data_IF_843174231760
#
_entry.id   IF_843174231760
#
_cell.length_a   1.000
_cell.length_b   1.000
_cell.length_c   1.000
_cell.angle_alpha   90.00
_cell.angle_beta   90.00
_cell.angle_gamma   90.00
#
_symmetry.space_group_name_H-M   'P 1'
#
loop_
_entity.id
_entity.type
_entity.pdbx_description
1 polymer ?
#
# COMPACT_ATOMS: atom_id res chain seq x y z
N UNK A 1 1.04 17.74 30.99
CA UNK A 1 1.48 17.52 29.47
C UNK A 1 0.56 18.43 29.03
N UNK A 2 1.10 19.84 28.28
CA UNK A 2 0.29 20.17 27.46
C UNK A 2 1.00 19.42 26.48
N UNK A 3 -0.11 19.30 25.25
CA UNK A 3 -0.36 18.54 23.82
C UNK A 3 -0.02 20.17 23.30
N UNK A 4 1.02 20.05 22.84
CA UNK A 4 1.56 21.64 21.81
C UNK A 4 0.74 21.70 20.65
N UNK A 5 -0.59 22.34 20.72
CA UNK A 5 -1.14 22.60 19.35
C UNK A 5 -0.27 22.60 17.97
N UNK A 6 0.01 21.76 17.28
CA UNK A 6 0.71 21.85 16.09
C UNK A 6 -0.35 22.75 15.26
N UNK A 7 0.78 23.36 13.88
CA UNK A 7 -0.27 24.05 12.74
C UNK A 7 -1.70 23.37 12.47
N UNK A 8 -2.75 23.95 12.16
CA UNK A 8 -3.71 23.17 11.08
C UNK A 8 -3.21 23.42 9.93
N UNK A 9 -3.89 22.19 8.95
CA UNK A 9 -3.43 22.70 7.32
C UNK A 9 -4.00 24.42 7.07
N UNK A 10 -3.84 24.90 6.15
CA UNK A 10 -4.50 25.43 5.44
C UNK A 10 -6.24 25.47 5.11
N UNK A 11 -6.42 24.11 4.89
CA UNK A 11 -7.51 23.61 4.30
C UNK A 11 -8.61 23.73 5.49
N UNK A 12 -8.07 23.23 6.45
CA UNK A 12 -8.81 22.88 7.67
C UNK A 12 -8.98 23.81 8.63
N UNK A 13 -7.83 25.06 8.67
CA UNK A 13 -7.66 26.59 8.91
C UNK A 13 -9.29 27.21 8.13
N UNK A 14 -9.34 27.18 7.01
CA UNK A 14 -10.31 27.61 6.59
C UNK A 14 -11.63 27.22 6.88
N UNK A 15 -11.99 25.68 6.92
CA UNK A 15 -13.05 25.31 7.54
C UNK A 15 -13.50 25.68 8.64
N UNK A 16 -12.45 25.53 9.52
CA UNK A 16 -12.99 26.50 10.80
C UNK A 16 -13.10 27.85 10.89
N UNK A 17 -12.80 28.82 10.34
CA UNK A 17 -12.97 29.91 10.37
C UNK A 17 -14.22 30.15 9.53
N UNK A 18 -14.81 29.35 9.10
CA UNK A 18 -15.81 29.63 8.03
C UNK A 18 -17.37 29.19 8.97
N UNK A 19 -16.85 28.23 9.76
CA UNK A 19 -17.96 27.45 10.61
C UNK A 19 -18.55 28.28 11.86
N UNK A 20 -19.88 28.25 11.77
CA UNK A 20 -21.00 29.16 13.06
C UNK A 20 -20.25 28.68 14.44
N UNK A 21 -20.33 29.07 15.42
CA UNK A 21 -20.32 29.11 16.83
C UNK A 21 -20.75 27.96 17.20
N UNK A 22 -22.01 27.66 17.07
CA UNK A 22 -22.85 26.37 17.40
C UNK A 22 -22.16 25.47 16.32
N UNK A 23 -21.95 25.58 15.47
CA UNK A 23 -21.24 24.14 14.55
C UNK A 23 -19.72 23.72 14.89
N UNK A 24 -19.01 25.13 15.60
CA UNK A 24 -17.97 24.71 16.22
C UNK A 24 -18.20 23.62 17.19
N UNK A 25 -18.95 23.84 17.99
CA UNK A 25 -19.20 23.13 19.63
C UNK A 25 -19.72 22.05 19.41
N UNK A 26 -20.10 21.23 17.49
CA UNK A 26 -20.39 20.06 17.35
C UNK A 26 -19.25 19.20 16.62
N UNK A 27 -18.48 19.99 16.20
CA UNK A 27 -17.17 19.48 15.90
C UNK A 27 -16.43 18.10 16.36
N UNK A 28 -16.11 18.42 17.77
CA UNK A 28 -15.06 17.56 18.57
C UNK A 28 -15.85 15.97 18.70
N UNK A 29 -17.50 16.38 18.59
CA UNK A 29 -18.44 14.73 19.06
C UNK A 29 -18.36 14.30 17.35
N UNK A 30 -18.55 15.10 16.87
CA UNK A 30 -18.69 14.73 14.84
C UNK A 30 -17.26 13.74 14.55
N UNK A 31 -16.14 14.58 14.89
CA UNK A 31 -14.84 14.17 14.34
C UNK A 31 -15.17 12.82 15.47
N UNK A 32 -15.04 12.48 16.93
CA UNK A 32 -14.98 11.46 17.52
C UNK A 32 -15.76 10.32 16.44
N UNK A 33 -16.98 10.58 16.32
CA UNK A 33 -18.25 9.74 16.10
C UNK A 33 -17.49 9.08 14.68
N UNK A 34 -17.16 10.39 13.70
CA UNK A 34 -16.75 9.51 12.46
C UNK A 34 -15.80 8.62 12.27
N UNK A 35 -15.16 8.86 13.69
CA UNK A 35 -13.32 8.43 13.47
C UNK A 35 -13.65 6.91 14.39
N UNK A 36 -14.19 6.62 15.09
CA UNK A 36 -14.99 5.15 15.84
C UNK A 36 -15.26 4.38 14.75
N UNK A 37 -17.05 5.00 14.37
CA UNK A 37 -17.94 4.34 13.87
C UNK A 37 -17.18 3.90 12.02
N UNK A 38 -16.93 4.88 11.39
CA UNK A 38 -16.19 4.44 10.48
C UNK A 38 -14.22 4.18 9.99
N UNK A 39 -13.85 5.53 10.27
CA UNK A 39 -12.63 5.18 10.05
C UNK A 39 -11.84 4.06 10.73
N UNK A 40 -12.19 3.46 12.10
CA UNK A 40 -11.57 2.38 12.93
C UNK A 40 -11.86 1.25 12.12
N UNK A 41 -13.18 1.03 11.54
CA UNK A 41 -13.79 0.04 10.87
C UNK A 41 -12.97 -0.35 9.09
N UNK A 42 -12.72 0.78 9.02
CA UNK A 42 -12.30 0.90 7.52
C UNK A 42 -10.74 0.24 7.67
N UNK A 43 -9.98 0.85 8.84
CA UNK A 43 -8.16 0.56 9.12
C UNK A 43 -8.64 -0.78 8.96
N UNK A 44 -9.43 -1.63 10.18
CA UNK A 44 -9.32 -2.78 10.33
C UNK A 44 -9.22 -3.79 9.23
N UNK A 45 -10.36 -3.44 8.17
CA UNK A 45 -10.65 -3.99 7.10
C UNK A 45 -9.44 -3.75 6.06
N UNK A 46 -8.81 -2.73 5.81
CA UNK A 46 -7.81 -2.66 5.20
C UNK A 46 -6.43 -3.43 5.92
N UNK A 47 -6.22 -3.53 7.37
CA UNK A 47 -5.06 -4.96 7.67
C UNK A 47 -5.70 -5.64 7.64
N UNK A 48 -6.82 -6.17 7.65
CA UNK A 48 -7.34 -7.64 6.62
C UNK A 48 -6.94 -7.96 5.45
N UNK A 49 -7.43 -7.07 4.67
CA UNK A 49 -7.06 -7.02 3.43
C UNK A 49 -5.20 -7.50 2.99
N UNK A 50 -4.52 -6.49 3.47
CA UNK A 50 -3.47 -6.56 3.67
C UNK A 50 -2.67 -7.68 4.04
N UNK A 51 -3.01 -8.65 5.54
CA UNK A 51 -2.61 -9.36 5.57
C UNK A 51 -3.05 -10.84 4.83
N UNK A 52 -3.90 -10.55 3.90
CA UNK A 52 -4.53 -11.70 2.93
C UNK A 52 -3.33 -11.60 1.67
N UNK A 53 -3.40 -10.30 1.21
CA UNK A 53 -2.53 -10.35 0.31
C UNK A 53 -0.94 -10.48 0.85
N UNK A 54 -0.03 -10.25 1.85
CA UNK A 54 0.41 -10.52 2.25
C UNK A 54 0.95 -12.27 2.32
N UNK A 55 -0.05 -13.01 2.42
CA UNK A 55 -0.10 -14.52 2.24
C UNK A 55 0.31 -14.79 1.25
N UNK A 56 -0.47 -14.19 -0.14
CA UNK A 56 -0.41 -14.38 -1.22
C UNK A 56 0.75 -13.93 -1.61
N UNK A 57 1.52 -13.18 -1.47
CA UNK A 57 2.99 -12.92 -2.02
C UNK A 57 3.92 -13.84 -0.92
N UNK A 58 4.16 -14.33 0.26
CA UNK A 58 4.73 -15.37 0.51
C UNK A 58 4.81 -16.32 -0.20
N UNK A 59 3.24 -17.07 -0.37
CA UNK A 59 3.33 -18.20 -1.18
C UNK A 59 3.85 -18.09 -2.64
N UNK A 60 3.71 -16.67 -3.44
CA UNK A 60 4.52 -16.87 -4.67
C UNK A 60 5.70 -17.14 -4.25
N UNK A 61 6.26 -16.32 -3.08
CA UNK A 61 7.96 -16.16 -3.48
C UNK A 61 8.50 -17.69 -2.75
N UNK A 62 7.87 -18.53 -2.30
CA UNK A 62 8.06 -19.74 -1.89
C UNK A 62 8.01 -20.66 -3.40
N UNK A 63 6.36 -20.46 -4.08
CA UNK A 63 6.76 -21.22 -5.54
C UNK A 63 7.76 -20.57 -6.52
N UNK A 64 8.10 -19.14 -6.61
CA UNK A 64 8.97 -18.33 -6.98
C UNK A 64 10.27 -19.49 -6.92
N UNK A 65 11.17 -19.43 -5.57
CA UNK A 65 12.23 -19.53 -5.40
C UNK A 65 12.14 -21.51 -6.18
N UNK A 66 11.14 -22.19 -5.98
CA UNK A 66 11.11 -23.79 -6.18
C UNK A 66 11.15 -23.87 -7.57
N UNK A 67 10.90 -22.76 -8.51
CA UNK A 67 10.89 -23.01 -10.07
C UNK A 67 12.07 -22.31 -10.37
N UNK A 68 12.97 -21.49 -9.57
CA UNK A 68 14.06 -21.31 -10.42
C UNK A 68 14.83 -22.39 -10.10
N UNK A 69 14.83 -22.87 -8.85
CA UNK A 69 15.64 -24.14 -8.33
C UNK A 69 15.62 -25.26 -9.55
N UNK A 70 14.27 -25.73 -9.96
CA UNK A 70 14.25 -26.61 -10.79
C UNK A 70 14.87 -26.39 -11.94
N UNK A 71 14.65 -24.91 -12.34
CA UNK A 71 15.28 -24.37 -13.84
C UNK A 71 17.10 -24.25 -13.37
N UNK A 72 17.69 -24.38 -12.48
CA UNK A 72 19.17 -24.39 -12.66
C UNK A 72 19.25 -25.63 -12.31
N UNK A 73 18.60 -26.85 -12.14
CA UNK A 73 18.86 -28.17 -12.13
C UNK A 73 18.44 -28.58 -13.54
N UNK A 74 17.95 -28.04 -14.31
CA UNK A 74 17.85 -28.34 -15.68
C UNK A 74 19.10 -27.74 -16.27
N UNK A 75 19.79 -26.05 -16.03
CA UNK A 75 20.77 -25.58 -16.27
C UNK A 75 22.03 -26.68 -16.54
N UNK A 76 22.16 -26.79 -14.87
CA UNK A 76 23.23 -28.10 -14.33
C UNK A 76 23.11 -29.23 -15.27
N UNK A 77 22.28 -29.73 -16.04
CA UNK A 77 22.10 -30.82 -16.62
C UNK A 77 22.59 -30.92 -18.09
N UNK A 78 22.51 -29.56 -18.72
CA UNK A 78 23.13 -29.33 -19.73
C UNK A 78 24.69 -29.34 -20.06
N UNK A 79 25.38 -29.32 -18.96
CA UNK A 79 26.72 -29.54 -18.65
C UNK A 79 27.62 -30.48 -19.12
N UNK A 80 26.66 -32.01 -19.52
CA UNK A 80 26.76 -33.12 -19.66
C UNK A 80 26.70 -32.95 -21.31
N UNK A 81 25.74 -32.15 -22.08
CA UNK A 81 25.28 -32.02 -23.24
C UNK A 81 25.92 -31.60 -24.15
N UNK A 82 25.87 -32.33 -25.85
CA UNK A 82 26.66 -31.50 -26.96
C UNK A 82 26.54 -30.60 -27.08
N UNK A 83 28.13 -29.50 -27.77
CA UNK A 83 27.83 -28.36 -27.49
C UNK A 83 26.70 -27.46 -27.88
N UNK A 84 25.92 -27.70 -28.73
CA UNK A 84 24.36 -26.68 -29.29
C UNK A 84 23.25 -26.63 -27.74
N UNK A 85 23.18 -28.06 -27.35
CA UNK A 85 22.60 -27.60 -26.05
C UNK A 85 23.16 -27.11 -24.75
N UNK A 86 24.49 -27.52 -25.28
CA UNK A 86 24.79 -26.40 -23.78
C UNK A 86 24.73 -24.82 -24.14
N UNK A 87 25.20 -24.43 -25.14
CA UNK A 87 24.80 -23.10 -25.38
C UNK A 87 23.50 -22.48 -25.35
N UNK A 88 22.71 -23.22 -25.38
CA UNK A 88 21.34 -23.38 -24.79
C UNK A 88 21.09 -23.10 -23.14
N UNK A 89 21.69 -23.92 -22.26
CA UNK A 89 21.72 -23.91 -21.23
C UNK A 89 22.31 -22.66 -20.41
N UNK A 90 23.49 -22.88 -20.99
CA UNK A 90 24.36 -20.98 -20.92
C UNK A 90 22.98 -19.92 -21.12
N UNK A 91 22.34 -19.84 -22.03
CA UNK A 91 21.40 -18.77 -22.31
C UNK A 91 20.11 -18.58 -20.82
N UNK A 92 19.75 -20.11 -20.95
CA UNK A 92 18.96 -20.29 -19.57
C UNK A 92 19.34 -20.19 -18.71
N UNK A 93 20.21 -20.25 -18.52
CA UNK A 93 20.95 -19.67 -16.75
C UNK A 93 21.19 -17.97 -16.95
N UNK A 94 21.28 -17.81 -17.62
CA UNK A 94 21.11 -15.82 -17.90
C UNK A 94 19.80 -15.47 -17.66
N UNK A 95 18.78 -16.16 -18.05
CA UNK A 95 17.45 -15.81 -17.95
C UNK A 95 17.25 -16.16 -16.03
N UNK A 96 17.08 -17.21 -15.83
CA UNK A 96 17.32 -17.35 -15.11
C UNK A 96 17.84 -17.09 -13.28
N UNK A 97 19.46 -16.21 -14.06
CA UNK A 97 19.71 -15.30 -13.13
C UNK A 97 19.06 -14.04 -13.03
N UNK A 98 18.48 -13.51 -14.28
CA UNK A 98 18.03 -12.40 -13.87
C UNK A 98 16.42 -12.36 -13.27
N UNK A 99 15.71 -13.22 -13.47
CA UNK A 99 14.53 -13.50 -12.85
C UNK A 99 14.77 -14.18 -11.74
N UNK A 100 15.80 -14.69 -10.87
CA UNK A 100 15.74 -14.90 -9.31
C UNK A 100 16.33 -13.31 -8.74
N UNK A 101 16.90 -12.45 -9.79
CA UNK A 101 17.30 -10.84 -8.71
C UNK A 101 16.01 -10.47 -9.05
N UNK A 102 14.84 -10.36 -9.67
CA UNK A 102 13.69 -9.52 -9.65
C UNK A 102 12.83 -10.37 -8.34
N UNK A 103 12.73 -11.58 -7.77
CA UNK A 103 12.30 -12.30 -7.07
C UNK A 103 12.96 -11.49 -6.04
N UNK A 104 14.38 -11.64 -5.84
CA UNK A 104 15.05 -11.36 -4.48
C UNK A 104 14.74 -9.93 -4.21
N UNK A 105 14.31 -8.81 -5.23
CA UNK A 105 13.65 -7.23 -5.01
C UNK A 105 12.50 -7.41 -4.39
N UNK A 106 11.59 -8.31 -5.13
CA UNK A 106 10.25 -8.50 -4.67
C UNK A 106 10.07 -8.54 -3.61
N UNK A 107 10.88 -10.00 -2.74
CA UNK A 107 10.78 -10.26 -1.13
C UNK A 107 11.23 -8.94 -0.56
N UNK A 108 12.56 -7.97 -1.02
CA UNK A 108 12.28 -6.86 0.05
C UNK A 108 11.16 -6.26 -0.19
N UNK A 109 10.61 -5.83 -1.02
CA UNK A 109 9.33 -4.93 -1.46
C UNK A 109 8.13 -5.36 -0.27
N UNK A 110 7.99 -6.92 -0.03
CA UNK A 110 7.18 -7.49 0.45
C UNK A 110 7.25 -7.49 2.17
N UNK A 111 8.78 -7.60 2.22
CA UNK A 111 9.12 -7.12 3.40
C UNK A 111 8.73 -5.73 4.14
N UNK A 112 8.64 -4.84 3.65
CA UNK A 112 8.36 -3.41 3.90
C UNK A 112 6.70 -3.18 3.97
N UNK A 113 6.23 -3.99 3.01
CA UNK A 113 4.55 -4.14 3.09
C UNK A 113 3.87 -5.08 4.01
N UNK A 114 4.73 -6.23 4.76
CA UNK A 114 4.66 -6.76 5.88
C UNK A 114 4.68 -5.87 6.92
N UNK A 115 5.57 -4.39 7.40
CA UNK A 115 5.78 -3.60 8.38
C UNK A 115 4.68 -2.99 8.15
N UNK A 116 4.26 -2.34 6.93
CA UNK A 116 3.24 -1.48 6.89
C UNK A 116 1.82 -2.24 7.47
N UNK A 117 1.45 -3.39 7.16
CA UNK A 117 0.36 -4.28 7.64
C UNK A 117 0.24 -4.34 8.88
N UNK A 118 1.91 -5.09 9.97
CA UNK A 118 1.86 -4.80 11.09
C UNK A 118 1.33 -3.40 11.87
N UNK A 119 1.87 -2.26 11.48
CA UNK A 119 1.78 -1.44 11.62
C UNK A 119 0.39 -0.90 11.77
N UNK A 120 -0.60 -0.86 10.34
CA UNK A 120 -1.74 -0.75 10.26
C UNK A 120 -2.96 -1.57 11.26
N UNK A 121 -2.19 -3.36 11.60
CA UNK A 121 -3.13 -3.84 12.62
C UNK A 121 -3.27 -3.02 13.85
N UNK A 122 -2.03 -3.04 14.10
CA UNK A 122 -1.82 -2.75 15.88
C UNK A 122 -2.48 -1.04 16.04
N UNK A 123 -2.39 -0.35 14.63
CA UNK A 123 -3.36 0.73 14.54
C UNK A 123 -4.83 0.23 15.05
N UNK A 124 -5.21 -0.40 14.12
CA UNK A 124 -7.01 -0.62 13.73
C UNK A 124 -7.18 -1.36 15.45
N UNK A 125 -6.21 -1.72 16.20
CA UNK A 125 -6.39 -2.30 17.34
C UNK A 125 -6.49 -1.53 18.91
N UNK A 126 -5.88 -0.63 18.49
CA UNK A 126 -5.31 0.30 19.60
C UNK A 126 -6.34 1.45 19.48
N UNK A 127 -6.86 1.84 18.38
CA UNK A 127 -7.15 3.20 18.19
C UNK A 127 -8.12 3.90 18.87
N UNK A 128 -9.48 2.84 18.80
CA UNK A 128 -10.62 2.91 19.32
C UNK A 128 -10.24 3.50 21.27
N UNK A 129 -9.46 3.02 21.91
CA UNK A 129 -8.96 3.35 23.03
C UNK A 129 -8.99 5.00 23.48
N UNK A 130 -7.75 4.91 22.79
CA UNK A 130 -6.83 6.81 22.33
C UNK A 130 -7.62 7.13 21.74
N UNK A 131 -9.05 7.14 21.13
CA UNK A 131 -10.15 7.87 20.69
C UNK A 131 -10.78 8.43 21.54
N UNK A 132 -10.83 7.10 22.28
CA UNK A 132 -12.00 7.42 23.50
C UNK A 132 -11.33 7.88 25.12
N UNK A 133 -10.19 8.05 25.34
CA UNK A 133 -9.66 8.88 26.29
C UNK A 133 -9.29 10.21 25.68
N UNK A 134 -9.03 10.47 24.38
CA UNK A 134 -9.13 12.45 24.34
C UNK A 134 -10.47 12.76 24.41
N UNK A 135 -11.32 11.97 23.72
CA UNK A 135 -13.16 12.69 23.94
C UNK A 135 -13.21 12.35 25.15
N UNK A 136 -12.99 11.10 26.44
CA UNK A 136 -13.17 11.51 27.66
C UNK A 136 -12.82 12.81 28.08
N UNK A 137 -11.63 13.07 28.07
CA UNK A 137 -10.71 14.29 28.30
C UNK A 137 -11.56 15.13 27.99
N UNK A 138 -11.79 15.28 26.72
CA UNK A 138 -12.92 16.54 26.24
C UNK A 138 -14.18 16.72 26.33
N UNK A 139 -14.77 15.72 27.41
CA UNK A 139 -16.24 15.90 27.97
C UNK A 139 -15.65 16.89 29.34
N UNK A 140 -14.69 15.88 30.20
CA UNK A 140 -14.41 16.23 31.14
C UNK A 140 -14.63 17.93 31.30
N UNK A 141 -13.67 18.57 30.49
CA UNK A 141 -12.78 19.61 30.40
C UNK A 141 -14.16 20.67 29.57
N UNK A 142 -15.22 20.54 28.81
CA UNK A 142 -16.23 21.17 28.59
C UNK A 142 -17.39 21.36 29.52
N UNK A 143 -17.31 20.28 30.54
CA UNK A 143 -18.22 20.51 32.16
C UNK A 143 -17.98 20.96 32.82
N UNK A 144 -16.03 21.36 32.88
CA UNK A 144 -16.13 21.68 33.97
C UNK A 144 -15.78 23.84 33.50
N UNK A 145 -15.55 23.77 32.11
CA UNK A 145 -15.35 25.15 32.03
C UNK A 145 -16.92 25.65 31.81
N UNK A 146 -17.64 25.04 31.67
CA UNK A 146 -18.86 25.68 31.48
C UNK A 146 -19.41 26.02 33.15
N UNK A 147 -19.58 25.02 34.03
CA UNK A 147 -19.33 25.17 35.72
C UNK A 147 -18.76 26.52 35.77
N UNK A 148 -17.55 26.44 35.38
CA UNK A 148 -16.84 27.80 35.84
C UNK A 148 -17.13 29.33 35.32
N UNK A 149 -17.75 29.15 33.99
CA UNK A 149 -18.73 30.00 33.40
C UNK A 149 -20.01 30.49 34.02
N UNK A 150 -21.11 29.14 35.03
CA UNK A 150 -21.76 29.90 35.41
C UNK A 150 -21.73 30.46 37.43
N UNK A 151 -20.01 29.90 37.57
CA UNK A 151 -19.44 30.67 38.74
C UNK A 151 -19.15 31.72 38.59
N UNK A 152 -19.05 32.70 37.24
CA UNK A 152 -18.40 33.97 37.20
C UNK A 152 -16.90 33.51 37.21
N UNK A 153 -16.31 32.47 37.27
CA UNK A 153 -14.82 32.02 37.38
C UNK A 153 -14.06 32.67 35.72
N UNK A 154 -15.09 32.07 34.33
CA UNK A 154 -14.76 31.93 33.29
C UNK A 154 -15.46 32.92 32.48
N UNK A 155 -14.98 34.23 31.98
CA UNK A 155 -16.17 34.62 30.84
C UNK A 155 -16.81 33.75 29.45
N UNK A 156 -17.16 34.58 28.82
CA UNK A 156 -18.09 33.72 27.78
C UNK A 156 -16.71 33.60 26.51
N UNK A 157 -16.02 34.75 26.51
CA UNK A 157 -14.67 34.90 25.91
C UNK A 157 -13.72 33.61 26.07
N UNK A 158 -13.81 33.42 27.57
CA UNK A 158 -12.95 31.93 27.55
C UNK A 158 -13.75 30.12 26.81
N UNK A 159 -14.92 30.41 27.13
CA UNK A 159 -15.45 29.50 26.52
C UNK A 159 -15.62 29.17 25.01
N UNK A 160 -15.64 30.42 24.26
CA UNK A 160 -15.31 30.25 22.98
C UNK A 160 -13.78 29.79 22.85
N UNK A 161 -12.81 30.73 23.52
CA UNK A 161 -11.59 30.06 23.22
C UNK A 161 -11.59 28.94 23.23
N UNK A 162 -12.12 27.66 24.27
CA UNK A 162 -12.10 26.10 24.76
C UNK A 162 -12.64 26.18 23.26
N UNK A 163 -13.57 26.14 22.96
CA UNK A 163 -14.56 25.95 22.00
C UNK A 163 -13.70 25.86 20.41
N UNK A 164 -13.24 26.64 20.15
CA UNK A 164 -12.28 27.14 19.10
C UNK A 164 -11.09 26.26 18.81
N UNK A 165 -10.39 25.58 20.28
CA UNK A 165 -9.21 25.00 20.28
C UNK A 165 -9.60 23.71 20.62
N UNK A 166 -10.60 23.44 21.11
CA UNK A 166 -11.29 22.15 20.78
C UNK A 166 -11.76 21.47 19.49
N UNK A 167 -12.30 22.31 18.79
CA UNK A 167 -12.85 22.10 16.98
C UNK A 167 -11.16 22.00 16.83
N UNK A 168 -10.11 22.74 16.98
CA UNK A 168 -9.23 22.76 15.87
C UNK A 168 -8.34 21.14 16.07
N UNK A 169 -7.84 21.05 17.53
CA UNK A 169 -7.74 20.13 18.04
C UNK A 169 -8.06 18.63 17.25
N UNK A 170 -9.58 18.69 17.22
CA UNK A 170 -9.97 17.45 16.48
C UNK A 170 -10.21 17.33 15.07
N UNK A 171 -10.28 18.34 14.45
CA UNK A 171 -9.71 18.64 13.18
C UNK A 171 -8.70 18.17 12.62
N UNK A 172 -7.42 18.66 13.43
CA UNK A 172 -5.91 17.94 13.23
C UNK A 172 -5.98 16.39 13.73
N UNK A 173 -6.87 15.83 14.99
CA UNK A 173 -6.63 14.57 15.35
C UNK A 173 -6.99 13.77 13.74
N UNK A 174 -8.37 14.02 13.49
CA UNK A 174 -8.71 13.48 11.95
C UNK A 174 -7.89 13.62 11.13
N UNK A 175 -6.90 14.65 10.46
CA UNK A 175 -6.54 15.03 9.52
C UNK A 175 -4.83 13.81 9.35
N UNK A 176 -4.13 14.20 10.64
CA UNK A 176 -3.26 13.34 10.68
C UNK A 176 -3.31 11.51 11.09
N UNK A 177 -4.12 11.64 11.27
CA UNK A 177 -4.97 9.89 10.65
C UNK A 177 -5.03 9.45 9.20
N UNK A 178 -5.33 10.56 8.60
CA UNK A 178 -6.08 9.97 7.42
C UNK A 178 -4.58 10.29 6.40
N UNK A 179 -3.57 11.70 6.88
CA UNK A 179 -2.35 12.00 6.07
C UNK A 179 -1.63 10.22 6.81
N UNK A 180 -1.33 9.85 7.85
CA UNK A 180 -0.66 8.83 8.04
C UNK A 180 -0.48 7.30 7.17
N UNK A 181 -1.78 6.95 6.88
CA UNK A 181 -2.16 6.06 6.01
C UNK A 181 -2.03 6.57 4.79
N UNK A 182 -2.04 7.89 3.95
CA UNK A 182 -2.09 8.42 2.47
C UNK A 182 -0.31 8.00 2.53
N UNK A 183 0.44 8.60 3.30
CA UNK A 183 2.18 8.70 3.17
C UNK A 183 2.50 7.27 3.05
N UNK A 184 2.24 6.50 4.20
CA UNK A 184 2.59 5.27 4.26
C UNK A 184 2.14 4.38 2.83
N UNK A 185 0.76 4.33 2.53
CA UNK A 185 1.00 3.76 1.03
C UNK A 185 1.38 4.25 -0.11
N UNK A 186 1.43 5.59 -0.28
CA UNK A 186 2.23 6.18 -1.23
C UNK A 186 3.79 5.79 -1.41
N UNK A 187 3.83 5.87 -0.22
CA UNK A 187 5.73 5.51 0.08
C UNK A 187 5.61 3.81 -0.58
N UNK A 188 4.79 2.97 0.26
CA UNK A 188 4.97 1.30 -0.48
C UNK A 188 5.07 1.38 -2.39
N UNK A 189 3.83 1.82 -2.67
CA UNK A 189 3.33 2.09 -4.21
C UNK A 189 4.35 2.41 -4.85
N UNK A 190 5.00 3.60 -4.28
CA UNK A 190 6.37 3.86 -5.07
C UNK A 190 7.06 2.72 -5.03
N UNK A 191 8.07 2.23 -4.30
CA UNK A 191 8.71 0.90 -3.64
C UNK A 191 8.59 -0.11 -4.64
N UNK A 192 6.75 -0.51 -4.78
CA UNK A 192 6.56 -1.59 -5.78
C UNK A 192 6.96 -1.20 -6.95
N UNK A 193 6.24 -0.12 -7.97
CA UNK A 193 6.80 0.71 -9.31
C UNK A 193 7.94 0.42 -9.44
N UNK A 194 8.69 0.94 -8.85
CA UNK A 194 10.54 0.18 -9.31
C UNK A 194 10.65 -1.14 -9.75
N UNK A 195 9.93 -2.12 -9.35
CA UNK A 195 9.91 -3.41 -10.14
C UNK A 195 9.67 -3.55 -11.51
N UNK A 196 8.40 -2.57 -11.86
CA UNK A 196 8.06 -2.67 -13.38
C UNK A 196 9.27 -2.68 -14.43
N UNK A 197 10.14 -1.63 -14.73
CA UNK A 197 11.00 -1.59 -15.39
C UNK A 197 12.51 -2.47 -15.48
N UNK A 198 12.23 -3.49 -14.41
CA UNK A 198 12.82 -4.44 -14.68
C UNK A 198 12.31 -5.63 -14.57
N UNK A 199 11.39 -6.07 -14.88
CA UNK A 199 10.48 -7.16 -15.72
C UNK A 199 10.27 -6.88 -17.30
N UNK A 200 9.92 -5.66 -17.40
CA UNK A 200 9.92 -5.28 -18.91
C UNK A 200 11.22 -5.19 -19.69
N UNK A 201 12.74 -5.03 -18.53
CA UNK A 201 14.06 -5.80 -19.10
C UNK A 201 14.08 -7.08 -19.60
N UNK A 202 13.25 -7.93 -18.49
CA UNK A 202 12.87 -9.04 -19.22
C UNK A 202 12.93 -9.59 -20.46
N UNK A 203 11.60 -8.79 -20.66
CA UNK A 203 10.41 -8.86 -21.70
C UNK A 203 11.46 -8.51 -23.00
N UNK A 204 12.16 -7.29 -23.11
CA UNK A 204 12.98 -6.70 -23.93
C UNK A 204 13.94 -7.09 -24.41
N UNK A 205 14.11 -8.22 -23.81
CA UNK A 205 15.49 -9.00 -24.05
C UNK A 205 15.42 -9.81 -25.36
N UNK A 206 13.85 -10.01 -25.95
CA UNK A 206 13.75 -10.62 -27.54
C UNK A 206 13.87 -9.87 -28.33
N UNK A 207 14.13 -8.24 -28.27
CA UNK A 207 14.35 -7.29 -29.37
C UNK A 207 15.84 -7.56 -29.88
N UNK A 208 17.19 -8.26 -28.78
CA UNK A 208 18.02 -8.15 -29.50
C UNK A 208 18.17 -10.05 -30.04
N UNK A 209 17.54 -11.25 -29.74
CA UNK A 209 17.52 -11.88 -30.45
C UNK A 209 16.58 -12.14 -31.99
N UNK A 210 16.05 -11.38 -31.76
CA UNK A 210 15.07 -11.14 -33.30
C UNK A 210 15.76 -10.56 -34.35
N UNK A 211 17.07 -10.36 -34.06
CA UNK A 211 18.45 -9.89 -34.74
C UNK A 211 18.96 -11.05 -35.68
N UNK A 212 19.30 -11.92 -34.88
CA UNK A 212 20.29 -13.15 -35.42
C UNK A 212 19.48 -14.28 -35.82
N UNK A 213 18.02 -14.24 -35.42
CA UNK A 213 16.88 -15.23 -35.40
C UNK A 213 16.30 -14.39 -37.34
N UNK A 214 16.43 -13.76 -37.35
CA UNK A 214 15.38 -13.46 -38.66
C UNK A 214 15.81 -13.83 -39.92
N UNK A 215 18.18 -13.41 -39.47
CA UNK A 215 19.10 -13.95 -40.52
C UNK A 215 18.77 -15.22 -40.51
N UNK A 216 18.31 -16.37 -39.67
CA UNK A 216 18.53 -17.47 -39.76
C UNK A 216 17.00 -18.00 -39.66
N UNK A 217 16.36 -17.57 -40.16
CA UNK A 217 14.51 -17.83 -40.66
C UNK A 217 14.15 -16.84 -41.89
N UNK A 218 14.90 -16.44 -42.84
CA UNK A 218 14.82 -16.00 -43.53
C UNK A 218 15.25 -17.13 -44.93
N UNK A 219 15.65 -18.03 -44.15
CA UNK A 219 15.74 -19.58 -45.40
C UNK A 219 14.52 -19.94 -45.25
N UNK A 220 13.67 -20.06 -44.56
CA UNK A 220 12.28 -21.33 -44.66
C UNK A 220 11.40 -20.08 -44.25
N UNK A 221 10.45 -19.80 -45.32
CA UNK A 221 9.06 -19.01 -45.62
C UNK A 221 8.51 -19.14 -44.35
N UNK A 222 7.87 -17.62 -44.19
CA UNK A 222 6.94 -16.75 -44.63
C UNK A 222 5.81 -18.18 -43.67
N UNK A 223 5.11 -17.05 -42.71
CA UNK A 223 3.53 -16.81 -42.40
C UNK A 223 3.53 -15.31 -40.81
N UNK A 224 2.62 -14.60 -41.36
CA UNK A 224 1.68 -13.75 -40.58
C UNK A 224 1.44 -14.28 -38.94
N UNK A 225 1.62 -13.82 -37.74
CA UNK A 225 1.62 -11.75 -37.54
C UNK A 225 0.84 -11.73 -36.58
N UNK A 226 1.58 -10.94 -35.87
CA UNK A 226 1.17 -10.09 -34.55
C UNK A 226 0.84 -10.81 -33.23
N UNK A 227 1.47 -10.07 -32.21
CA UNK A 227 1.14 -10.43 -30.50
C UNK A 227 1.22 -9.46 -29.84
N UNK A 228 0.42 -8.77 -30.24
CA UNK A 228 0.26 -7.53 -28.73
C UNK A 228 -0.86 -7.07 -27.80
N UNK A 229 -1.52 -8.82 -27.71
CA UNK A 229 -2.98 -8.57 -26.93
C UNK A 229 -3.15 -9.36 -25.91
N UNK A 230 -1.63 -9.84 -25.08
CA UNK A 230 -2.00 -10.66 -23.88
C UNK A 230 -1.90 -10.28 -22.16
N UNK A 231 -2.69 -9.07 -22.33
CA UNK A 231 -2.64 -8.45 -21.05
C UNK A 231 -4.19 -7.86 -21.11
N UNK A 232 -4.97 -7.75 -21.77
CA UNK A 232 -6.14 -7.56 -21.47
C UNK A 232 -7.53 -8.42 -21.11
N UNK A 233 -6.90 -10.12 -21.43
CA UNK A 233 -7.91 -10.70 -21.50
C UNK A 233 -7.90 -12.32 -20.71
N UNK A 234 -7.20 -12.66 -19.57
CA UNK A 234 -7.16 -13.11 -18.30
C UNK A 234 -8.30 -13.33 -17.52
N UNK A 235 -9.29 -12.56 -17.73
CA UNK A 235 -10.87 -12.31 -17.01
C UNK A 235 -11.96 -12.75 -17.72
N UNK A 236 -11.52 -13.30 -18.38
CA UNK A 236 -12.92 -13.98 -19.46
C UNK A 236 -12.63 -15.81 -19.56
N UNK A 237 -13.33 -16.59 -19.43
CA UNK A 237 -13.66 -17.88 -19.74
C UNK A 237 -12.50 -18.67 -19.11
N UNK A 238 -12.56 -19.50 -17.99
CA UNK A 238 -13.13 -20.78 -18.22
C UNK A 238 -13.10 -21.60 -19.10
N UNK A 239 -13.13 -22.53 -20.37
CA UNK A 239 -13.20 -23.63 -20.69
C UNK A 239 -12.41 -24.49 -21.59
N UNK A 240 -12.26 -25.76 -21.65
CA UNK A 240 -11.21 -26.22 -22.71
C UNK A 240 -10.04 -26.93 -21.89
N UNK A 241 -10.01 -27.84 -21.17
CA UNK A 241 -9.82 -29.14 -21.22
C UNK A 241 -8.86 -29.64 -23.08
N UNK A 242 -7.73 -30.31 -22.60
CA UNK A 242 -6.82 -30.98 -23.23
C UNK A 242 -6.79 -30.99 -24.36
N UNK A 243 -5.13 -31.26 -25.29
CA UNK A 243 -4.85 -32.46 -25.61
C UNK A 243 -3.40 -31.91 -25.85
N UNK A 244 -2.44 -32.90 -25.83
CA UNK A 244 -1.15 -33.14 -26.31
C UNK A 244 0.20 -32.39 -25.80
#
# INVERSE_FOLDING_TARGET
>A
MTLRLGTLSAANQTVLDELSDSAKVMVPKDAYTQLTTEFVPAVKEVAKAGAELLKVYQALQKSSDQYVHALKTLVRSSKKAFPGAKAQGDGLNDLVTQYAGIVDQHKKCVSEFAALVSKTTLYGNEEKEKLREIFSKYQKEDKEIEKQRKKGTKTQSDVQTFVNDSAKLFLQQQELRYRFFYEKHRSWFLTYLKLIPQMDTLSLGRKSLQVDEAERLSAVNSISGTVSAFLCTALKNEQYIFFL
#
